data_IF_697426795019
#
_entry.id   IF_697426795019
#
_cell.length_a   1.000
_cell.length_b   1.000
_cell.length_c   1.000
_cell.angle_alpha   90.00
_cell.angle_beta   90.00
_cell.angle_gamma   90.00
#
_symmetry.space_group_name_H-M   'P 1'
#
loop_
_entity.id
_entity.type
_entity.pdbx_description
1 polymer ?
#
# COMPACT_ATOMS: atom_id res chain seq x y z
N UNK A 1 15.43 12.25 12.03
CA UNK A 1 15.80 12.44 10.81
C UNK A 1 14.90 11.35 10.02
N UNK A 2 13.63 12.05 9.43
CA UNK A 2 13.04 11.79 8.32
C UNK A 2 13.57 11.40 6.75
N UNK A 3 14.54 10.14 6.45
CA UNK A 3 15.03 10.75 5.12
C UNK A 3 14.18 10.76 4.35
N UNK A 4 14.66 11.15 2.44
CA UNK A 4 13.80 11.84 1.55
C UNK A 4 12.60 10.85 1.29
N UNK A 5 11.34 11.23 1.83
CA UNK A 5 9.76 11.08 1.26
C UNK A 5 10.15 10.50 -0.57
N UNK A 6 10.46 9.27 -0.51
CA UNK A 6 10.52 8.80 -2.23
C UNK A 6 9.05 8.80 -2.88
N UNK A 7 8.89 10.10 -3.78
CA UNK A 7 8.11 9.96 -4.16
C UNK A 7 7.44 8.71 -5.06
N UNK A 8 6.20 8.07 -5.06
CA UNK A 8 5.94 6.71 -5.80
C UNK A 8 5.21 7.20 -6.97
N UNK A 9 5.51 7.00 -8.34
CA UNK A 9 4.45 7.47 -9.31
C UNK A 9 3.36 6.81 -9.30
N UNK A 10 2.49 7.12 -9.53
CA UNK A 10 0.78 6.46 -10.13
C UNK A 10 1.34 6.19 -11.63
N UNK A 11 1.48 4.80 -11.68
CA UNK A 11 1.37 4.56 -12.81
C UNK A 11 -0.02 4.40 -13.67
N UNK A 12 -0.98 3.85 -13.15
CA UNK A 12 -2.15 3.83 -13.62
C UNK A 12 -3.82 3.78 -12.11
N UNK A 13 -4.88 4.33 -12.88
CA UNK A 13 -5.91 4.41 -12.58
C UNK A 13 -7.11 4.16 -12.95
N UNK A 14 -7.62 2.70 -12.42
CA UNK A 14 -9.01 2.23 -12.94
C UNK A 14 -9.62 2.95 -12.32
N UNK A 15 -11.17 1.58 -12.11
CA UNK A 15 -12.24 2.76 -11.63
C UNK A 15 -12.21 2.45 -10.25
N UNK A 16 -11.65 1.52 -9.72
CA UNK A 16 -11.43 1.00 -8.42
C UNK A 16 -9.86 0.71 -8.15
N UNK A 17 -9.41 0.66 -8.79
CA UNK A 17 -7.45 0.57 -8.38
C UNK A 17 -6.72 1.52 -9.09
N UNK A 18 -5.74 1.00 -8.48
CA UNK A 18 -4.40 2.09 -8.43
C UNK A 18 -3.23 1.40 -8.37
N UNK A 19 -2.44 2.03 -9.27
CA UNK A 19 -1.54 1.20 -9.61
C UNK A 19 -0.33 1.99 -9.55
N UNK A 20 1.02 1.90 -8.28
CA UNK A 20 1.91 2.28 -8.37
C UNK A 20 3.20 2.01 -8.41
N UNK A 21 4.15 2.46 -8.91
CA UNK A 21 5.56 1.80 -8.76
C UNK A 21 6.37 2.39 -7.70
N UNK A 22 6.17 1.00 -6.61
CA UNK A 22 6.96 1.51 -5.25
C UNK A 22 8.74 0.63 -5.50
N UNK A 23 9.75 1.72 -4.84
CA UNK A 23 11.23 0.32 -5.21
C UNK A 23 11.30 -0.59 -4.19
N UNK A 24 10.18 -0.39 -3.33
CA UNK A 24 10.93 -1.47 -2.16
C UNK A 24 9.54 -1.50 -0.96
N UNK A 25 9.31 -2.84 -0.73
CA UNK A 25 8.27 -3.07 -0.15
C UNK A 25 8.75 -2.91 1.97
N UNK A 26 8.12 -2.35 2.57
CA UNK A 26 8.32 -2.44 3.48
C UNK A 26 8.16 -3.99 4.43
N UNK A 27 9.29 -4.18 4.66
CA UNK A 27 8.98 -5.83 5.24
C UNK A 27 9.39 -5.80 6.89
N UNK A 28 10.01 -4.25 7.40
CA UNK A 28 9.66 -4.25 8.92
C UNK A 28 8.12 -4.02 9.37
N UNK A 29 8.10 -4.50 10.92
CA UNK A 29 7.08 -4.01 11.46
C UNK A 29 6.24 -2.59 10.89
N UNK A 30 7.34 -1.73 11.74
CA UNK A 30 7.16 -0.20 11.53
C UNK A 30 6.16 0.15 10.41
N UNK A 31 7.30 -0.08 9.29
CA UNK A 31 7.01 0.07 7.74
C UNK A 31 5.41 -0.20 7.25
N UNK A 32 4.94 -1.55 7.99
CA UNK A 32 4.00 -2.54 7.15
C UNK A 32 2.66 -1.05 7.99
N UNK A 33 2.90 -1.02 9.34
CA UNK A 33 1.85 0.03 10.12
C UNK A 33 2.04 1.24 9.50
N UNK A 34 3.13 1.93 9.30
CA UNK A 34 2.81 3.16 8.61
C UNK A 34 2.05 2.84 7.02
N UNK A 35 2.29 2.06 6.18
CA UNK A 35 1.43 1.86 4.70
C UNK A 35 0.31 1.75 5.03
N UNK A 36 0.03 1.17 6.00
CA UNK A 36 -1.43 0.57 6.04
C UNK A 36 -2.24 1.98 7.18
N UNK A 37 -1.51 2.85 7.71
CA UNK A 37 -2.29 4.30 7.99
C UNK A 37 -2.54 4.70 6.85
N UNK A 38 -1.44 4.68 5.81
CA UNK A 38 -1.20 5.91 4.62
C UNK A 38 -2.43 5.43 3.99
N UNK A 39 -2.73 3.85 3.89
CA UNK A 39 -3.80 3.63 3.09
C UNK A 39 -5.06 3.77 3.63
N UNK A 40 -5.54 3.51 4.44
CA UNK A 40 -6.65 3.86 5.74
C UNK A 40 -6.87 5.33 4.95
N UNK A 41 -5.90 6.22 5.43
CA UNK A 41 -6.35 7.87 5.10
C UNK A 41 -6.14 8.13 3.69
N UNK A 42 -5.95 7.39 2.81
CA UNK A 42 -6.20 7.51 1.22
C UNK A 42 -7.08 6.65 1.33
N UNK A 43 -7.98 5.93 1.44
CA UNK A 43 -9.24 5.17 1.26
C UNK A 43 -9.13 4.08 2.16
N UNK A 44 -10.74 4.20 3.44
CA UNK A 44 -10.40 3.16 4.45
C UNK A 44 -11.12 2.41 3.96
N UNK A 45 -11.71 1.95 3.00
CA UNK A 45 -12.85 1.05 2.45
C UNK A 45 -11.86 -0.42 2.46
N UNK A 46 -11.27 -0.64 1.98
CA UNK A 46 -10.61 -1.99 2.03
C UNK A 46 -10.00 -2.34 3.51
N UNK A 47 -10.13 -2.04 4.75
CA UNK A 47 -10.49 -2.10 5.88
C UNK A 47 -11.58 -2.06 6.63
N UNK A 48 -11.53 -0.78 6.25
CA UNK A 48 -13.19 -0.81 7.28
C UNK A 48 -14.71 -1.50 6.62
N UNK A 49 -14.75 -1.46 4.89
CA UNK A 49 -15.56 -2.61 4.78
C UNK A 49 -15.06 -3.84 3.91
N UNK A 50 -13.54 -4.00 4.19
CA UNK A 50 -12.83 -5.45 3.28
C UNK A 50 -12.37 -5.86 4.18
N UNK A 51 -10.82 -6.31 4.82
CA UNK A 51 -10.57 -7.05 5.67
C UNK A 51 -10.13 -6.22 6.87
N UNK A 52 -10.18 -7.59 8.11
CA UNK A 52 -9.43 -6.85 9.21
C UNK A 52 -8.06 -6.20 8.91
N UNK A 53 -7.87 -5.55 9.71
CA UNK A 53 -6.65 -5.02 9.64
C UNK A 53 -5.14 -5.00 10.00
N UNK A 54 -5.08 -6.51 10.42
CA UNK A 54 -4.41 -7.74 10.39
C UNK A 54 -3.80 -8.19 9.13
N UNK A 55 -4.93 -8.88 8.71
CA UNK A 55 -4.86 -9.60 7.22
C UNK A 55 -4.68 -8.60 6.28
N UNK A 56 -5.08 -7.44 5.82
CA UNK A 56 -4.63 -6.46 5.20
C UNK A 56 -3.14 -6.08 5.85
N UNK A 57 -2.75 -5.87 6.52
CA UNK A 57 -1.02 -5.57 6.79
C UNK A 57 -0.80 -7.07 6.64
N UNK A 58 -1.04 -8.07 6.67
CA UNK A 58 -0.69 -9.17 5.58
C UNK A 58 -0.56 -9.26 4.78
N UNK A 59 -1.08 -9.14 3.64
CA UNK A 59 -1.26 -8.64 2.50
C UNK A 59 -0.24 -7.95 2.02
N UNK A 60 -0.18 -6.47 2.44
CA UNK A 60 0.89 -5.90 1.99
C UNK A 60 2.32 -6.37 1.91
N UNK A 61 2.57 -6.82 3.75
CA UNK A 61 3.78 -7.84 3.21
C UNK A 61 4.13 -8.57 2.38
N UNK A 62 2.76 -9.66 1.51
CA UNK A 62 3.17 -10.68 0.79
C UNK A 62 2.98 -10.30 -0.68
N UNK A 63 2.74 -8.60 -0.29
CA UNK A 63 2.94 -8.20 -1.95
C UNK A 63 4.43 -7.69 -2.21
N UNK A 64 4.90 -8.78 -3.20
CA UNK A 64 6.50 -8.42 -3.63
C UNK A 64 6.41 -8.49 -5.09
N UNK A 65 6.25 -7.50 -6.12
CA UNK A 65 5.50 -7.72 -7.21
C UNK A 65 7.32 -7.55 -7.90
N UNK A 66 7.13 -8.38 -8.63
CA UNK A 66 8.42 -8.52 -9.67
C UNK A 66 9.14 -7.38 -10.35
N UNK A 67 8.18 -6.45 -11.08
CA UNK A 67 8.56 -5.32 -11.28
C UNK A 67 8.41 -3.68 -10.66
N UNK A 68 8.47 -4.20 -9.12
CA UNK A 68 8.44 -2.80 -8.63
C UNK A 68 6.64 -2.06 -8.30
N UNK A 69 5.93 -3.01 -9.36
CA UNK A 69 4.60 -2.06 -9.43
C UNK A 69 3.32 -2.37 -8.19
N UNK A 70 2.71 -2.39 -7.55
CA UNK A 70 2.17 -2.46 -6.65
C UNK A 70 0.97 -2.29 -7.00
N UNK A 71 -0.34 -3.18 -6.70
CA UNK A 71 -1.88 -2.82 -7.25
C UNK A 71 -2.93 -2.94 -6.08
N UNK A 72 -3.46 -1.82 -6.03
CA UNK A 72 -4.46 -1.54 -4.80
C UNK A 72 -5.19 -1.49 -5.10
N UNK A 73 -6.76 -1.76 -4.45
CA UNK A 73 -7.71 -1.17 -4.32
C UNK A 73 -8.34 -0.13 -3.27
N UNK A 74 -9.02 1.08 -4.16
CA UNK A 74 -9.51 2.22 -3.78
C UNK A 74 -10.55 2.73 -3.34
N UNK A 75 -11.85 1.66 -3.70
CA UNK A 75 -13.15 2.50 -3.76
C UNK A 75 -13.65 1.80 -2.32
#
# INVERSE_FOLDING_TARGET
>A
MGGPLRRRPVVGIGSDTLLLQAGRTPTDPAGLDALVAEHHAFCPDGIDQGLPAEEYRAGLAAQQPDRGVWAFWWD
#
